data_IF_316828221493
#
_entry.id   IF_316828221493
#
_cell.length_a   1.000
_cell.length_b   1.000
_cell.length_c   1.000
_cell.angle_alpha   90.00
_cell.angle_beta   90.00
_cell.angle_gamma   90.00
#
_symmetry.space_group_name_H-M   'P 1'
#
loop_
_entity.id
_entity.type
_entity.pdbx_description
1 polymer ?
#
# COMPACT_ATOMS: atom_id res chain seq x y z
N UNK A 1 14.80 -3.41 -5.27
CA UNK A 1 14.23 -3.44 -4.05
C UNK A 1 15.20 -3.24 -2.96
N UNK A 2 14.17 -3.15 -1.76
CA UNK A 2 15.70 -2.54 -0.66
C UNK A 2 14.88 -2.77 0.52
N UNK A 3 15.53 -3.02 1.83
CA UNK A 3 14.62 -3.27 3.11
C UNK A 3 15.26 -1.96 3.58
N UNK A 4 13.95 -1.54 5.05
CA UNK A 4 14.36 -0.43 5.29
C UNK A 4 14.39 1.35 4.72
N UNK A 5 13.34 2.04 4.05
CA UNK A 5 13.25 2.98 3.61
C UNK A 5 12.14 3.85 3.69
N UNK A 6 12.20 4.91 2.91
CA UNK A 6 11.52 5.80 2.80
C UNK A 6 10.97 6.35 1.11
N UNK A 7 9.98 6.58 1.07
CA UNK A 7 9.42 6.97 -0.22
C UNK A 7 9.37 8.30 -0.62
N UNK A 8 10.00 9.59 -1.69
CA UNK A 8 9.62 10.63 -1.44
C UNK A 8 8.64 11.31 -2.81
N UNK A 9 8.40 12.41 -2.78
CA UNK A 9 7.95 12.79 -4.20
C UNK A 9 8.84 14.32 -4.66
N UNK A 10 8.42 15.12 -5.48
CA UNK A 10 8.97 15.97 -5.94
C UNK A 10 9.10 17.17 -5.44
N UNK A 11 8.15 16.96 -4.36
CA UNK A 11 7.18 18.50 -3.63
C UNK A 11 8.02 18.10 -2.24
N UNK A 12 8.73 17.41 -1.77
CA UNK A 12 9.60 17.04 -0.52
C UNK A 12 8.27 16.24 0.35
N UNK A 13 8.00 15.87 0.26
CA UNK A 13 6.77 14.97 0.89
C UNK A 13 6.95 13.36 1.46
N UNK A 14 7.50 12.95 2.68
CA UNK A 14 7.96 11.89 2.46
C UNK A 14 7.38 10.86 3.99
N UNK A 15 7.03 9.49 3.37
CA UNK A 15 6.55 8.63 3.77
C UNK A 15 7.21 8.61 5.29
N UNK A 16 6.40 7.53 6.36
CA UNK A 16 7.25 7.18 7.39
C UNK A 16 8.17 5.82 7.10
N UNK A 17 9.08 5.01 7.73
CA UNK A 17 9.33 4.11 7.23
C UNK A 17 8.93 2.94 6.85
N UNK A 18 9.55 2.57 5.56
CA UNK A 18 8.34 1.22 5.41
C UNK A 18 9.60 -0.39 5.24
N UNK A 19 9.12 -1.02 5.65
CA UNK A 19 9.93 -2.24 5.95
C UNK A 19 10.86 -2.71 4.53
N UNK A 20 10.07 -2.83 2.98
CA UNK A 20 10.47 -3.56 2.51
C UNK A 20 9.74 -1.93 1.13
N UNK A 21 10.38 -1.79 0.14
CA UNK A 21 10.62 -0.86 -1.24
C UNK A 21 10.62 -1.21 -2.44
N UNK A 22 10.25 -1.73 -3.30
CA UNK A 22 10.24 -2.09 -4.54
C UNK A 22 9.70 -1.28 -5.61
N UNK A 23 10.92 -0.69 -6.59
CA UNK A 23 11.45 0.15 -7.66
C UNK A 23 11.77 -0.36 -8.42
N UNK A 24 11.62 0.15 -10.16
CA UNK A 24 11.61 -0.32 -10.97
C UNK A 24 13.40 -0.47 -11.44
N UNK A 25 14.28 -0.89 -12.28
CA UNK A 25 15.61 -1.26 -12.51
C UNK A 25 15.89 0.17 -12.70
N UNK A 26 15.26 1.56 -13.61
CA UNK A 26 15.56 2.43 -13.64
C UNK A 26 15.71 3.66 -12.77
N UNK A 27 14.70 2.97 -11.97
CA UNK A 27 14.57 4.01 -10.45
C UNK A 27 15.84 4.30 -9.75
N UNK A 28 15.97 5.55 -9.62
CA UNK A 28 17.30 5.90 -8.91
C UNK A 28 17.11 5.74 -6.98
N UNK A 29 18.07 5.17 -6.93
CA UNK A 29 18.04 5.15 -5.02
C UNK A 29 18.98 6.01 -4.65
N UNK A 30 18.46 6.61 -3.31
CA UNK A 30 19.48 7.41 -2.68
C UNK A 30 20.01 6.74 -1.28
N UNK A 31 21.50 6.70 -1.18
CA UNK A 31 21.44 5.61 0.38
C UNK A 31 22.07 7.25 1.15
N UNK A 32 21.77 7.34 2.11
CA UNK A 32 22.32 8.04 3.06
C UNK A 32 23.02 7.75 3.90
N UNK A 33 24.37 7.50 4.03
CA UNK A 33 25.54 6.56 5.04
C UNK A 33 25.47 7.56 6.36
N UNK A 34 25.17 8.45 6.79
CA UNK A 34 25.70 9.20 7.85
C UNK A 34 25.07 8.90 9.08
N UNK A 35 25.50 8.22 10.10
CA UNK A 35 25.04 7.55 11.00
C UNK A 35 25.58 6.03 11.29
N UNK A 36 24.70 5.29 12.49
CA UNK A 36 24.83 4.31 12.27
C UNK A 36 23.71 3.23 11.53
N UNK A 37 22.99 3.76 10.92
CA UNK A 37 21.95 3.49 10.33
C UNK A 37 21.67 4.07 9.02
N UNK A 38 22.10 3.42 7.85
CA UNK A 38 21.89 3.51 6.56
C UNK A 38 20.78 3.96 6.06
N UNK A 39 19.91 5.09 5.96
CA UNK A 39 18.80 5.37 5.38
C UNK A 39 18.74 5.04 3.56
N UNK A 40 17.69 4.57 3.02
CA UNK A 40 17.55 4.18 1.75
C UNK A 40 16.41 4.98 1.20
N UNK A 41 16.25 5.97 0.44
CA UNK A 41 15.12 6.85 -0.22
C UNK A 41 14.94 6.17 -2.09
N UNK A 42 13.56 6.06 -1.89
CA UNK A 42 13.33 6.23 -3.43
C UNK A 42 12.43 7.09 -4.01
N UNK A 43 12.15 7.56 -5.16
CA UNK A 43 11.07 8.78 -5.49
C UNK A 43 9.71 7.59 -5.99
N UNK A 44 8.54 8.14 -5.30
CA UNK A 44 7.49 7.32 -5.82
C UNK A 44 7.24 7.16 -7.21
N UNK A 45 7.30 8.28 -8.15
CA UNK A 45 7.12 7.69 -9.33
C UNK A 45 7.83 6.24 -9.97
N UNK A 46 9.50 6.14 -9.19
CA UNK A 46 10.19 4.94 -9.76
C UNK A 46 9.46 4.02 -8.77
N UNK A 47 8.45 3.84 -7.66
CA UNK A 47 8.36 2.78 -6.95
C UNK A 47 7.04 1.79 -7.09
N UNK A 48 7.17 0.68 -7.47
CA UNK A 48 6.30 -0.19 -7.88
C UNK A 48 5.48 -1.26 -6.69
N UNK A 49 6.24 -0.96 -5.88
CA UNK A 49 5.56 -1.71 -4.45
C UNK A 49 6.29 -1.03 -2.83
N UNK A 50 5.39 -1.23 -2.40
CA UNK A 50 5.67 -1.12 -0.83
C UNK A 50 5.40 -2.32 0.18
N UNK A 51 5.70 -3.03 1.10
CA UNK A 51 5.49 -3.46 2.51
C UNK A 51 5.38 -2.95 3.63
N UNK A 52 4.76 -3.16 4.66
CA UNK A 52 4.69 -2.81 5.82
C UNK A 52 4.65 -4.69 6.32
N UNK A 53 5.60 -4.90 7.28
CA UNK A 53 5.73 -6.26 7.78
C UNK A 53 5.57 -6.02 9.29
N UNK A 54 5.11 -7.30 10.01
CA UNK A 54 4.41 -7.63 11.31
C UNK A 54 4.84 -9.06 11.42
N UNK A 55 5.16 -9.13 13.14
CA UNK A 55 5.32 -10.52 13.08
C UNK A 55 3.79 -10.89 13.76
N UNK A 56 3.34 -10.17 14.59
CA UNK A 56 2.00 -10.60 15.03
C UNK A 56 0.51 -9.38 14.78
N UNK A 57 0.07 -9.29 13.36
CA UNK A 57 -1.27 -8.07 13.28
C UNK A 57 -2.36 -8.13 14.45
N UNK A 58 -1.77 -7.00 15.57
CA UNK A 58 -3.23 -7.52 16.51
C UNK A 58 -3.47 -6.04 16.08
N UNK A 59 -4.84 -5.70 16.45
CA UNK A 59 -5.86 -3.94 15.92
C UNK A 59 -4.83 -2.80 16.14
N UNK A 60 -3.78 -2.38 17.43
CA UNK A 60 -3.06 -1.69 16.91
C UNK A 60 -1.64 -1.86 16.32
N UNK A 61 -0.94 -2.92 16.13
CA UNK A 61 -0.12 -3.35 14.96
C UNK A 61 -0.79 -3.01 13.45
N UNK A 62 -2.38 -3.04 13.04
CA UNK A 62 -2.85 -3.09 12.16
C UNK A 62 -2.93 -1.22 12.18
N UNK A 63 -3.23 -0.39 12.86
CA UNK A 63 -3.44 1.02 12.62
C UNK A 63 -2.26 1.20 12.25
N UNK A 64 -1.22 1.21 13.22
CA UNK A 64 0.30 1.64 12.78
C UNK A 64 0.43 1.46 11.48
N UNK A 65 0.09 0.23 10.92
CA UNK A 65 0.57 0.01 9.36
C UNK A 65 -0.32 0.47 8.76
N UNK A 66 -1.71 0.61 8.93
CA UNK A 66 -2.33 1.38 8.10
C UNK A 66 -2.11 3.33 7.77
N UNK A 67 -1.68 3.94 8.77
CA UNK A 67 -1.11 4.93 9.20
C UNK A 67 0.39 5.07 8.41
N UNK A 68 1.26 4.29 8.33
CA UNK A 68 2.67 4.26 7.76
C UNK A 68 2.41 3.93 6.33
N UNK A 69 1.08 2.89 5.64
CA UNK A 69 0.77 3.53 4.03
C UNK A 69 0.17 4.98 3.77
N UNK A 70 -0.66 4.74 5.09
CA UNK A 70 -1.54 6.48 4.32
C UNK A 70 -0.20 7.41 4.50
N UNK A 71 0.73 7.65 4.76
CA UNK A 71 1.94 8.77 4.66
C UNK A 71 2.94 8.70 3.42
N UNK A 72 2.29 7.54 2.81
CA UNK A 72 3.30 7.69 1.39
C UNK A 72 2.63 8.79 0.84
N UNK A 73 3.67 9.66 -0.35
CA UNK A 73 3.15 10.73 -1.14
C UNK A 73 2.53 9.77 -2.12
N UNK A 74 1.06 10.80 -2.89
CA UNK A 74 0.74 10.58 -4.30
C UNK A 74 1.56 11.14 -5.25
N UNK A 75 1.47 9.54 -5.77
CA UNK A 75 2.02 9.78 -7.31
C UNK A 75 1.49 10.87 -8.05
N UNK A 76 2.24 11.60 -8.86
CA UNK A 76 1.85 12.36 -9.74
C UNK A 76 1.69 11.68 -11.11
N UNK A 77 -0.40 12.71 -11.49
CA UNK A 77 -0.69 11.83 -12.36
C UNK A 77 0.12 11.80 -13.79
N UNK A 78 -0.08 10.96 -14.16
CA UNK A 78 0.90 10.74 -15.32
C UNK A 78 -0.09 11.91 -16.64
N UNK A 79 0.42 12.54 -17.02
CA UNK A 79 0.25 13.56 -17.95
C UNK A 79 0.03 13.11 -19.90
N UNK A 80 -0.67 13.14 -20.26
CA UNK A 80 -0.81 12.56 -21.93
C UNK A 80 0.71 12.66 -22.51
N UNK A 81 1.11 13.75 -21.99
CA UNK A 81 2.41 14.21 -22.55
C UNK A 81 3.80 13.52 -21.77
N UNK A 82 3.59 12.42 -21.24
CA UNK A 82 4.85 11.43 -20.62
C UNK A 82 4.42 10.21 -20.82
N UNK A 83 3.36 10.23 -21.30
CA UNK A 83 2.85 8.28 -22.39
C UNK A 83 3.25 8.95 -24.04
N UNK A 84 4.43 8.73 -24.23
CA UNK A 84 5.11 8.44 -25.78
C UNK A 84 4.18 7.37 -26.32
N UNK A 85 3.36 6.76 -25.90
CA UNK A 85 3.21 5.20 -26.53
C UNK A 85 1.85 4.84 -26.80
N UNK A 86 0.83 5.75 -26.01
CA UNK A 86 -0.41 5.99 -25.93
C UNK A 86 -1.25 4.46 -25.02
N UNK A 87 -0.32 4.39 -24.39
CA UNK A 87 -0.33 3.21 -22.96
C UNK A 87 -1.42 3.65 -21.93
N UNK A 88 -3.06 3.17 -21.89
CA UNK A 88 -3.87 2.86 -21.01
C UNK A 88 -3.19 2.61 -19.92
N UNK A 89 -2.68 3.40 -18.69
CA UNK A 89 -2.50 2.44 -17.36
C UNK A 89 -3.54 3.15 -16.27
N UNK A 90 -4.38 2.15 -16.01
CA UNK A 90 -5.60 2.28 -15.55
C UNK A 90 -5.06 1.63 -13.91
N UNK A 91 -5.86 2.96 -13.62
CA UNK A 91 -5.34 2.57 -11.59
C UNK A 91 -4.51 3.18 -11.23
N UNK A 92 -3.45 3.64 -12.43
CA UNK A 92 -2.07 4.05 -11.63
C UNK A 92 -1.49 4.96 -10.87
N UNK A 93 -3.08 5.32 -10.03
CA UNK A 93 -3.39 6.13 -9.14
C UNK A 93 -3.49 5.84 -7.66
N UNK A 94 -3.62 4.27 -7.63
CA UNK A 94 -3.44 3.40 -6.62
C UNK A 94 -1.75 3.05 -6.39
N UNK A 95 -0.56 3.28 -6.99
CA UNK A 95 0.40 2.92 -7.19
C UNK A 95 1.37 3.80 -5.90
N UNK A 96 1.92 3.31 -5.60
CA UNK A 96 2.38 2.00 -5.10
C UNK A 96 1.62 1.04 -4.76
N UNK A 97 1.57 -0.43 -5.34
CA UNK A 97 0.95 -1.46 -4.21
C UNK A 97 1.43 -1.55 -3.28
N UNK A 98 0.38 -1.56 -2.53
CA UNK A 98 0.72 -1.39 -1.27
C UNK A 98 0.27 -2.74 0.08
N UNK A 99 1.34 -3.28 0.57
CA UNK A 99 1.39 -4.67 1.72
C UNK A 99 1.20 -4.22 2.71
N UNK A 100 0.28 -4.91 3.32
CA UNK A 100 0.57 -5.50 4.53
C UNK A 100 1.15 -7.00 5.28
N UNK A 101 1.98 -7.23 5.82
CA UNK A 101 2.19 -8.51 5.41
C UNK A 101 2.47 -9.04 7.05
N UNK A 102 1.69 -10.08 7.65
CA UNK A 102 1.84 -10.34 9.19
C UNK A 102 2.40 -11.98 8.90
N UNK A 103 2.98 -12.96 10.23
CA UNK A 103 3.26 -13.90 10.05
C UNK A 103 1.80 -14.65 11.03
N UNK A 104 1.47 -13.88 12.14
CA UNK A 104 0.50 -14.18 12.65
C UNK A 104 -0.65 -12.95 12.96
N UNK A 105 -1.66 -13.24 13.13
CA UNK A 105 -2.74 -11.68 13.71
C UNK A 105 -4.28 -12.52 13.91
N UNK A 106 -4.40 -11.36 14.60
CA UNK A 106 -6.41 -11.19 14.60
C UNK A 106 -7.24 -11.99 13.81
N UNK A 107 -8.08 -12.81 14.06
CA UNK A 107 -9.40 -13.31 12.70
C UNK A 107 -9.43 -12.07 11.84
N UNK A 108 -9.87 -12.82 10.85
CA UNK A 108 -10.60 -11.72 9.24
C UNK A 108 -11.54 -11.01 9.79
N UNK A 109 -12.53 -11.78 10.16
CA UNK A 109 -13.75 -11.10 10.72
C UNK A 109 -13.58 -9.60 11.46
N UNK A 110 -12.36 -9.84 12.85
CA UNK A 110 -11.78 -8.71 13.64
C UNK A 110 -11.59 -7.65 12.20
N UNK A 111 -10.04 -8.32 11.55
CA UNK A 111 -9.66 -7.20 10.90
C UNK A 111 -10.05 -6.45 10.09
N UNK A 112 -11.28 -6.92 9.35
CA UNK A 112 -12.22 -6.33 8.65
C UNK A 112 -12.83 -5.24 9.18
N UNK A 113 -13.56 -5.58 10.32
CA UNK A 113 -13.99 -4.34 11.79
C UNK A 113 -13.43 -3.67 12.23
N UNK A 114 -11.83 -3.48 12.20
CA UNK A 114 -10.86 -2.60 12.50
C UNK A 114 -10.60 -1.75 11.29
N UNK A 115 -10.43 -2.35 10.08
CA UNK A 115 -10.56 -1.70 8.95
C UNK A 115 -11.63 -0.44 8.69
N UNK A 116 -12.73 -1.06 8.92
CA UNK A 116 -14.00 -0.62 8.71
C UNK A 116 -13.85 0.82 9.87
N UNK A 117 -13.23 0.47 10.97
CA UNK A 117 -13.72 1.57 11.82
C UNK A 117 -12.72 2.49 11.94
N UNK A 118 -11.20 2.12 11.45
CA UNK A 118 -10.56 3.04 10.77
C UNK A 118 -10.39 3.55 9.91
N UNK A 119 -11.05 3.31 8.99
CA UNK A 119 -11.20 4.37 7.44
C UNK A 119 -12.56 5.49 8.13
N UNK A 120 -13.38 5.06 8.86
CA UNK A 120 -14.79 5.72 9.54
C UNK A 120 -14.15 6.89 9.91
N UNK A 121 -13.23 6.94 10.88
CA UNK A 121 -12.38 7.99 11.88
C UNK A 121 -11.33 8.50 11.27
N UNK A 122 -10.72 8.07 9.76
CA UNK A 122 -9.58 8.59 9.05
C UNK A 122 -10.38 9.18 7.79
N UNK A 123 -11.43 9.82 7.53
CA UNK A 123 -12.20 10.18 6.23
C UNK A 123 -11.21 10.62 5.14
N UNK A 124 -10.17 11.74 5.70
CA UNK A 124 -9.22 12.72 4.60
C UNK A 124 -8.40 11.37 4.15
N UNK A 125 -7.86 9.77 4.34
CA UNK A 125 -7.33 9.35 3.90
C UNK A 125 -8.07 8.61 2.34
N UNK A 126 -7.57 9.19 1.15
CA UNK A 126 -8.23 8.54 0.31
C UNK A 126 -7.55 7.00 -0.30
N UNK A 127 -8.73 6.27 -0.79
CA UNK A 127 -8.79 5.19 -1.56
C UNK A 127 -7.27 4.77 -1.45
N UNK A 128 -6.56 5.32 -2.39
CA UNK A 128 -5.07 5.46 -3.05
C UNK A 128 -4.49 5.33 -2.19
N UNK A 129 -4.36 5.57 -1.02
CA UNK A 129 -3.62 5.56 0.30
C UNK A 129 -3.79 4.52 0.78
N UNK A 130 -4.57 3.36 0.64
CA UNK A 130 -5.18 2.14 0.93
C UNK A 130 -4.67 1.42 0.80
N UNK A 131 -4.23 0.72 1.83
CA UNK A 131 -3.71 -1.24 1.41
C UNK A 131 -4.64 -1.76 0.22
N UNK A 132 -3.46 -2.42 -0.76
CA UNK A 132 -3.91 -3.55 -1.90
C UNK A 132 -3.91 -4.56 -0.96
N UNK A 133 -3.53 -5.38 -0.72
CA UNK A 133 -3.62 -6.81 0.05
C UNK A 133 -3.05 -6.41 1.83
N UNK A 134 -3.80 -7.03 2.39
CA UNK A 134 -3.35 -7.65 4.11
C UNK A 134 -3.52 -9.23 3.35
N UNK A 135 -2.18 -9.79 4.48
CA UNK A 135 -1.66 -11.08 4.22
C UNK A 135 -1.64 -11.51 5.64
N UNK A 136 -1.93 -12.67 6.47
CA UNK A 136 -1.41 -12.79 6.97
C UNK A 136 -1.24 -14.38 6.89
N UNK A 137 0.03 -14.69 7.15
CA UNK A 137 0.38 -16.23 6.59
C UNK A 137 -0.46 -17.65 7.11
N UNK A 138 -0.76 -18.10 6.48
CA UNK A 138 -1.26 -19.94 7.02
C UNK A 138 -2.63 -19.12 7.66
N UNK A 139 -3.32 -17.89 6.92
CA UNK A 139 -4.86 -17.46 7.79
C UNK A 139 -5.43 -17.38 6.81
N UNK A 140 -5.19 -16.39 5.89
CA UNK A 140 -6.29 -15.48 5.49
C UNK A 140 -5.56 -14.23 4.45
N UNK A 141 -6.26 -13.89 2.76
CA UNK A 141 -5.80 -12.66 2.38
C UNK A 141 -6.99 -11.74 2.46
N UNK A 142 -6.43 -10.41 2.85
CA UNK A 142 -7.57 -9.48 2.62
C UNK A 142 -7.27 -8.67 1.37
N UNK A 143 -8.27 -7.93 0.21
CA UNK A 143 -7.88 -7.57 -1.24
C UNK A 143 -8.74 -6.33 -1.29
N UNK A 144 -7.91 -5.25 -1.37
CA UNK A 144 -8.98 -4.08 -1.95
C UNK A 144 -9.55 -3.96 -2.84
N UNK A 145 -10.90 -4.27 -3.49
CA UNK A 145 -11.26 -4.12 -4.78
C UNK A 145 -11.31 -2.89 -5.44
N UNK A 146 -10.38 -2.61 -6.80
CA UNK A 146 -9.96 -1.88 -7.33
C UNK A 146 -10.94 -0.70 -8.60
N UNK A 147 -11.67 -2.28 -9.23
CA UNK A 147 -12.41 -1.93 -9.80
C UNK A 147 -13.98 -2.08 -10.10
N UNK A 148 -14.51 -0.64 -10.56
CA UNK A 148 -15.89 -0.44 -10.33
C UNK A 148 -16.92 -2.11 -10.55
N UNK A 149 -16.69 -2.81 -11.12
CA UNK A 149 -17.60 -3.94 -11.84
C UNK A 149 -17.02 -5.28 -10.95
N UNK A 150 -16.54 -5.22 -10.25
CA UNK A 150 -16.06 -6.25 -9.31
C UNK A 150 -17.88 -7.44 -8.82
N UNK A 151 -17.46 -8.78 -9.40
CA UNK A 151 -19.02 -9.06 -8.68
C UNK A 151 -18.76 -10.51 -7.75
N UNK A 152 -19.08 -10.96 -7.08
CA UNK A 152 -18.83 -12.26 -6.47
C UNK A 152 -19.44 -13.61 -7.14
N UNK A 153 -18.84 -14.44 -6.96
CA UNK A 153 -18.92 -15.49 -7.78
C UNK A 153 -20.63 -16.10 -8.01
N UNK A 154 -21.70 -15.34 -6.93
CA UNK A 154 -22.77 -15.04 -6.98
C UNK A 154 -23.11 -14.25 -7.92
N UNK A 155 -22.71 -13.41 -8.74
CA UNK A 155 -23.12 -12.39 -9.17
C UNK A 155 -23.30 -10.65 -8.55
N UNK A 156 -23.13 -10.77 -6.79
CA UNK A 156 -23.45 -9.83 -6.43
C UNK A 156 -22.34 -8.71 -6.63
N UNK A 157 -22.37 -7.77 -6.90
CA UNK A 157 -21.38 -6.46 -7.33
C UNK A 157 -20.99 -5.90 -5.39
N UNK A 158 -19.58 -5.75 -5.59
CA UNK A 158 -18.88 -5.49 -4.72
C UNK A 158 -18.16 -4.04 -5.50
N UNK A 159 -18.31 -2.90 -4.06
CA UNK A 159 -18.49 -1.50 -4.69
C UNK A 159 -16.32 -1.21 -4.69
N UNK A 160 -16.17 -1.00 -5.08
CA UNK A 160 -14.69 -0.49 -5.38
C UNK A 160 -14.26 0.20 -4.41
N UNK A 161 -12.83 0.24 -3.91
CA UNK A 161 -12.73 0.04 -2.56
C UNK A 161 -13.47 -0.58 -1.38
N UNK A 162 -14.30 -1.71 -1.58
CA UNK A 162 -14.32 -2.58 -0.56
C UNK A 162 -13.39 -3.66 -0.10
N UNK A 163 -12.99 -4.14 0.90
CA UNK A 163 -12.22 -4.88 1.81
C UNK A 163 -12.95 -6.25 1.70
N UNK A 164 -12.34 -7.32 0.71
CA UNK A 164 -12.98 -8.73 0.66
C UNK A 164 -11.70 -9.61 1.09
N UNK A 165 -12.37 -10.72 2.02
CA UNK A 165 -11.04 -11.53 2.86
C UNK A 165 -11.50 -12.85 2.35
N UNK A 166 -10.38 -13.61 2.06
CA UNK A 166 -10.48 -14.63 1.36
C UNK A 166 -9.39 -15.93 2.44
N UNK A 167 -9.71 -16.89 3.41
CA UNK A 167 -9.34 -17.92 3.83
C UNK A 167 -8.03 -18.47 2.83
N UNK A 168 -6.93 -18.74 3.62
CA UNK A 168 -5.70 -19.30 2.89
C UNK A 168 -6.30 -20.86 2.96
#
# INVERSE_FOLDING_TARGET
MFLGGFVFDMEGAESKQLDIVVTTNSCPRYMLTTGEHAKSFAPIDGTIAVVNAKSTLTTEQLEDALDNLASIPTQTPLTTDRLAVGANISDYEDWPYKVIYATDGIAMPTLLKSIDAYYRNHPEIPSTRRPNLIHVAGKYSVLRILHENAETTCGKKIPKGTFFGQPD
#
